data_IF_440670727518
#
_entry.id   IF_440670727518
#
_cell.length_a   1.000
_cell.length_b   1.000
_cell.length_c   1.000
_cell.angle_alpha   90.00
_cell.angle_beta   90.00
_cell.angle_gamma   90.00
#
_symmetry.space_group_name_H-M   'P 1'
#
loop_
_entity.id
_entity.type
_entity.pdbx_description
1 polymer ?
#
# COMPACT_ATOMS: atom_id res chain seq x y z
N UNK A 1 12.49 13.25 30.15
CA UNK A 1 13.11 12.60 28.83
C UNK A 1 13.14 12.95 27.69
N UNK A 2 14.09 13.29 27.10
CA UNK A 2 14.81 13.84 26.00
C UNK A 2 13.72 13.43 24.32
N UNK A 3 13.01 14.44 23.84
CA UNK A 3 12.26 13.90 22.97
C UNK A 3 13.56 14.65 21.78
N UNK A 4 13.30 13.33 20.61
CA UNK A 4 14.59 13.59 19.77
C UNK A 4 13.60 13.63 18.09
N UNK A 5 13.43 14.42 17.50
CA UNK A 5 13.02 15.29 16.21
C UNK A 5 13.79 14.83 15.17
N UNK A 6 13.61 14.28 14.34
CA UNK A 6 14.95 14.17 13.31
C UNK A 6 14.46 14.56 11.79
N UNK A 7 14.70 15.41 11.35
CA UNK A 7 14.41 15.70 10.06
C UNK A 7 15.62 14.69 9.16
N UNK A 8 15.10 14.18 8.43
CA UNK A 8 16.15 13.32 6.84
C UNK A 8 15.83 13.12 6.39
N UNK A 9 16.66 14.57 5.38
CA UNK A 9 16.55 14.48 3.74
C UNK A 9 17.45 13.01 3.02
N UNK A 10 16.69 12.19 3.15
CA UNK A 10 16.94 10.61 2.54
C UNK A 10 16.22 10.16 1.26
N UNK A 11 16.55 9.63 0.53
CA UNK A 11 16.02 8.98 -0.30
C UNK A 11 16.02 7.70 -0.14
N UNK A 12 14.58 6.63 -0.56
CA UNK A 12 14.48 5.39 0.13
C UNK A 12 14.06 4.51 -0.63
N UNK A 13 14.92 3.28 -0.98
CA UNK A 13 14.65 2.48 -2.33
C UNK A 13 14.65 1.38 -1.83
N UNK A 14 13.26 0.44 -2.52
CA UNK A 14 13.47 -0.71 -1.82
C UNK A 14 13.42 -1.91 -3.27
N UNK A 15 14.38 -3.26 -3.17
CA UNK A 15 13.72 -4.32 -3.90
C UNK A 15 13.85 -5.57 -3.08
N UNK A 16 13.80 -6.60 -4.21
CA UNK A 16 13.33 -8.18 -3.82
C UNK A 16 14.19 -8.65 -4.53
N UNK A 17 15.06 -9.82 -4.33
CA UNK A 17 15.77 -10.39 -4.64
C UNK A 17 15.45 -11.99 -4.53
N UNK A 18 15.64 -12.48 -5.65
CA UNK A 18 15.48 -13.86 -5.70
C UNK A 18 15.92 -14.75 -4.86
N UNK A 19 15.55 -15.89 -3.91
CA UNK A 19 15.76 -16.93 -2.51
C UNK A 19 16.81 -17.29 -2.92
N UNK A 20 17.19 -18.10 -3.89
CA UNK A 20 17.93 -18.83 -4.67
C UNK A 20 19.23 -17.96 -5.10
N UNK A 21 19.45 -16.59 -4.95
CA UNK A 21 20.67 -15.68 -5.67
C UNK A 21 20.44 -14.80 -4.28
N UNK A 22 19.80 -14.83 -2.98
CA UNK A 22 20.57 -14.20 -2.35
C UNK A 22 21.67 -14.18 -0.92
N UNK A 23 22.22 -15.21 -1.40
CA UNK A 23 23.44 -15.69 -0.75
C UNK A 23 24.52 -15.36 -1.60
N UNK A 24 24.58 -15.26 -3.01
CA UNK A 24 25.61 -14.52 -3.88
C UNK A 24 25.27 -12.99 -4.33
N UNK A 25 24.30 -12.63 -3.80
CA UNK A 25 24.09 -11.16 -3.75
C UNK A 25 24.80 -10.45 -2.34
N UNK A 26 24.84 -11.48 -1.21
CA UNK A 26 25.30 -11.03 -0.11
C UNK A 26 26.76 -10.86 -0.19
N UNK A 27 27.06 -12.20 -0.72
CA UNK A 27 28.80 -12.10 -1.21
C UNK A 27 29.41 -10.95 -1.89
N UNK A 28 28.49 -10.30 -3.16
CA UNK A 28 28.76 -9.66 -3.79
C UNK A 28 29.07 -8.19 -3.05
N UNK A 29 28.16 -8.12 -2.17
CA UNK A 29 28.32 -6.41 -1.00
C UNK A 29 29.54 -6.16 -0.68
N UNK A 30 30.59 -7.77 -0.41
CA UNK A 30 31.75 -7.01 0.00
C UNK A 30 32.97 -5.81 0.12
N UNK A 31 32.90 -5.04 -0.71
CA UNK A 31 33.01 -3.75 -1.18
C UNK A 31 32.29 -2.64 -0.40
N UNK A 32 31.32 -3.00 0.95
CA UNK A 32 30.41 -2.56 1.66
C UNK A 32 31.08 -3.04 3.13
N UNK A 33 31.12 -2.61 4.17
CA UNK A 33 31.51 -2.80 5.44
C UNK A 33 29.60 -3.53 6.27
N UNK A 34 29.66 -4.28 6.65
CA UNK A 34 28.65 -5.11 7.84
C UNK A 34 28.93 -4.60 9.24
N UNK A 35 27.46 -3.44 9.65
CA UNK A 35 28.00 -3.24 11.13
C UNK A 35 27.01 -3.63 12.05
N UNK A 36 27.11 -4.15 12.95
CA UNK A 36 26.00 -4.45 13.86
C UNK A 36 25.25 -3.23 14.54
N UNK A 37 23.89 -2.93 14.45
CA UNK A 37 23.30 -2.00 14.95
C UNK A 37 22.77 -2.31 16.52
N UNK A 38 22.49 -3.77 16.42
CA UNK A 38 22.19 -4.49 17.94
C UNK A 38 22.20 -5.74 17.75
N UNK A 39 22.56 -5.97 19.40
CA UNK A 39 23.21 -7.63 19.29
C UNK A 39 22.12 -9.00 19.53
N UNK A 40 21.22 -7.66 18.93
CA UNK A 40 19.84 -8.68 18.49
C UNK A 40 19.50 -8.76 16.90
N UNK A 41 19.55 -9.71 16.58
CA UNK A 41 19.55 -9.82 15.04
C UNK A 41 18.32 -9.89 14.64
N UNK A 42 16.92 -10.16 15.20
CA UNK A 42 15.58 -10.23 15.13
C UNK A 42 14.92 -9.15 15.52
N UNK A 43 14.18 -8.57 14.30
CA UNK A 43 13.11 -7.24 14.73
C UNK A 43 11.71 -7.80 14.45
N UNK A 44 11.18 -7.08 15.05
CA UNK A 44 9.93 -7.40 15.77
C UNK A 44 9.35 -5.84 15.56
N UNK A 45 8.41 -5.61 14.64
CA UNK A 45 7.56 -4.46 14.10
C UNK A 45 6.19 -4.77 14.81
N UNK A 46 5.35 -4.14 15.56
CA UNK A 46 4.06 -3.94 15.51
C UNK A 46 3.52 -2.69 14.93
N UNK A 47 2.58 -2.69 14.14
CA UNK A 47 1.58 -1.35 13.70
C UNK A 47 0.27 -1.82 14.01
N UNK A 48 0.09 -0.55 14.16
CA UNK A 48 -1.30 0.17 15.01
C UNK A 48 -2.24 0.63 13.77
N UNK A 49 -3.59 0.03 13.89
CA UNK A 49 -4.39 0.35 13.08
C UNK A 49 -5.84 -0.25 13.92
N UNK A 50 -7.25 0.08 12.71
CA UNK A 50 -8.17 -1.00 13.21
C UNK A 50 -8.86 -0.73 11.68
N UNK A 51 -10.20 -2.08 12.29
CA UNK A 51 -11.13 -2.28 10.92
C UNK A 51 -11.49 -1.42 9.98
N UNK A 52 -11.71 0.01 10.10
CA UNK A 52 -12.04 0.91 9.71
C UNK A 52 -10.65 1.60 8.77
N UNK A 53 -9.40 1.00 9.36
CA UNK A 53 -7.98 1.40 8.53
C UNK A 53 -7.96 3.32 8.51
N UNK A 54 -8.32 3.52 9.95
CA UNK A 54 -8.12 5.08 10.60
C UNK A 54 -7.04 5.86 9.74
N UNK A 55 -5.48 4.34 10.28
CA UNK A 55 -4.30 5.51 10.05
C UNK A 55 -4.19 6.04 8.72
N UNK A 56 -4.07 7.73 8.31
CA UNK A 56 -4.22 8.12 7.36
C UNK A 56 -2.75 7.22 6.22
N UNK A 57 -2.86 7.41 4.98
CA UNK A 57 -1.72 6.89 4.12
C UNK A 57 -0.54 7.33 4.31
N UNK A 58 0.01 8.70 4.43
CA UNK A 58 1.23 9.43 5.19
C UNK A 58 1.89 8.32 6.07
N UNK A 59 1.39 8.01 7.32
CA UNK A 59 1.48 7.64 8.57
C UNK A 59 1.61 6.08 8.92
N UNK A 60 2.61 6.32 9.61
CA UNK A 60 2.87 4.97 10.53
C UNK A 60 3.03 5.19 12.00
N UNK A 61 2.35 4.33 12.35
CA UNK A 61 1.83 4.26 13.93
C UNK A 61 2.72 2.50 14.71
N UNK A 62 3.97 2.56 15.02
CA UNK A 62 4.54 1.30 14.79
C UNK A 62 5.28 1.22 16.44
N UNK A 63 5.48 -0.19 17.19
CA UNK A 63 6.38 0.00 18.38
C UNK A 63 7.25 -1.20 17.60
N UNK A 64 8.09 -1.41 18.15
CA UNK A 64 9.65 -1.88 17.44
C UNK A 64 10.19 -2.74 18.67
N UNK A 65 10.85 -3.91 18.52
CA UNK A 65 11.19 -4.96 19.02
C UNK A 65 12.24 -5.58 19.03
N UNK A 66 13.76 -5.27 19.52
CA UNK A 66 14.69 -6.38 18.70
C UNK A 66 14.89 -7.53 19.82
N UNK A 67 14.77 -8.61 19.02
CA UNK A 67 14.93 -10.18 19.45
C UNK A 67 16.33 -11.15 19.53
N UNK A 68 16.24 -11.76 20.51
CA UNK A 68 17.81 -12.66 20.02
C UNK A 68 17.44 -13.65 19.05
N UNK A 69 16.10 -13.93 19.07
CA UNK A 69 15.82 -15.22 18.05
C UNK A 69 14.64 -14.94 17.15
N UNK A 70 14.49 -15.65 16.55
CA UNK A 70 12.74 -16.06 16.29
C UNK A 70 11.57 -16.63 17.31
N UNK A 71 11.19 -16.04 17.90
CA UNK A 71 9.69 -16.43 18.49
C UNK A 71 8.92 -17.22 17.85
N UNK A 72 7.89 -18.01 18.65
CA UNK A 72 7.40 -18.96 17.96
C UNK A 72 5.68 -17.93 17.54
N UNK A 73 5.19 -17.46 18.81
CA UNK A 73 4.35 -16.46 18.60
C UNK A 73 5.07 -14.82 18.73
N UNK A 74 4.23 -13.71 17.88
CA UNK A 74 4.65 -12.27 18.23
C UNK A 74 4.63 -12.01 19.60
N UNK A 75 5.80 -11.44 20.55
CA UNK A 75 6.11 -10.89 21.72
C UNK A 75 4.66 -9.54 21.52
N UNK A 76 3.81 -9.78 22.47
CA UNK A 76 2.33 -8.52 22.61
C UNK A 76 1.99 -9.15 24.20
N UNK A 77 3.18 -9.37 24.93
CA UNK A 77 3.14 -8.87 25.98
C UNK A 77 2.23 -7.50 26.73
N UNK A 78 1.18 -6.54 26.92
CA UNK A 78 1.00 -5.54 27.54
C UNK A 78 2.11 -4.57 28.28
N UNK A 79 3.31 -5.42 29.25
CA UNK A 79 4.13 -5.16 29.46
C UNK A 79 5.59 -4.67 28.96
N UNK A 80 5.44 -5.13 28.02
CA UNK A 80 6.81 -5.40 26.94
C UNK A 80 7.13 -3.54 26.28
N UNK A 81 8.15 -3.49 27.03
CA UNK A 81 8.43 -2.07 26.42
C UNK A 81 9.34 -2.35 24.95
N UNK A 82 8.63 -1.38 24.48
CA UNK A 82 9.16 -1.47 22.40
C UNK A 82 9.46 0.34 22.58
N UNK A 83 9.93 0.07 21.44
CA UNK A 83 10.37 1.87 21.06
C UNK A 83 9.32 2.34 19.73
N UNK A 84 8.06 2.60 20.57
CA UNK A 84 7.22 3.48 19.91
C UNK A 84 8.08 4.68 18.81
N UNK A 85 7.43 4.36 17.46
CA UNK A 85 7.64 5.28 16.43
C UNK A 85 6.53 5.50 15.62
N UNK A 86 6.18 7.07 15.63
CA UNK A 86 5.17 7.63 15.02
C UNK A 86 6.26 8.53 13.66
N UNK A 87 5.83 7.94 12.49
CA UNK A 87 6.42 8.28 11.30
C UNK A 87 5.32 9.45 10.48
N UNK A 88 5.91 10.52 10.20
CA UNK A 88 4.55 11.20 9.12
C UNK A 88 5.76 11.51 7.81
N UNK A 89 5.03 11.32 6.36
CA UNK A 89 5.44 11.72 5.33
C UNK A 89 4.80 12.90 4.62
N UNK A 90 4.57 13.99 5.17
CA UNK A 90 4.48 15.57 4.57
C UNK A 90 4.84 15.57 3.26
N UNK A 91 4.23 15.78 2.16
CA UNK A 91 5.30 15.86 0.90
C UNK A 91 4.39 17.16 0.79
N UNK A 92 5.13 18.42 1.86
CA UNK A 92 4.78 19.83 1.79
C UNK A 92 5.77 20.18 0.55
N UNK A 93 5.93 20.12 -0.72
CA UNK A 93 6.44 20.45 -2.13
C UNK A 93 7.56 19.21 -2.98
N UNK A 94 8.58 19.59 -3.48
CA UNK A 94 9.24 18.87 -3.77
C UNK A 94 10.34 17.56 -3.24
N UNK A 95 10.40 18.24 -1.43
CA UNK A 95 10.91 17.40 -0.83
C UNK A 95 10.04 16.94 0.34
N UNK A 96 9.72 15.60 0.03
CA UNK A 96 8.82 14.88 1.29
C UNK A 96 10.04 15.00 2.52
N UNK A 97 9.40 15.65 3.47
CA UNK A 97 10.00 15.59 5.25
C UNK A 97 9.36 14.29 5.39
N UNK A 98 10.69 13.71 6.14
CA UNK A 98 9.73 12.49 7.01
C UNK A 98 10.36 12.80 8.27
N UNK A 99 9.13 13.13 8.99
CA UNK A 99 9.31 13.38 10.41
C UNK A 99 9.18 12.25 11.04
N UNK A 100 10.28 12.19 11.87
CA UNK A 100 10.15 11.14 13.08
C UNK A 100 10.24 11.19 14.29
N UNK A 101 8.85 10.76 15.59
CA UNK A 101 9.22 10.76 16.55
C UNK A 101 9.18 9.31 17.54
N UNK A 102 10.08 9.56 18.28
CA UNK A 102 10.22 8.03 19.52
C UNK A 102 10.27 8.19 20.17
N UNK A 103 9.14 7.12 21.22
CA UNK A 103 9.53 7.03 22.58
C UNK A 103 9.95 5.59 23.03
N UNK A 104 10.09 4.95 23.90
CA UNK A 104 10.29 3.83 25.09
C UNK A 104 8.68 3.64 25.65
N UNK A 105 7.54 3.25 25.41
CA UNK A 105 6.62 2.59 26.26
C UNK A 105 6.25 0.91 26.38
N UNK A 106 5.82 0.65 27.36
CA UNK A 106 4.98 -0.86 27.55
C UNK A 106 3.87 -0.72 25.90
N UNK A 107 3.76 -1.38 25.78
CA UNK A 107 2.40 -1.93 24.79
C UNK A 107 1.35 -1.23 25.22
N UNK A 108 1.04 -1.54 26.23
CA UNK A 108 -0.55 -0.89 27.30
C UNK A 108 -0.11 0.67 27.72
N UNK A 109 0.92 1.20 27.24
CA UNK A 109 0.69 2.24 27.61
C UNK A 109 0.64 3.63 26.04
N UNK A 110 1.54 2.55 24.88
CA UNK A 110 0.64 2.81 23.64
C UNK A 110 -0.14 2.77 22.96
N UNK A 111 -1.01 1.92 23.66
CA UNK A 111 -2.49 1.49 23.58
C UNK A 111 -3.29 2.99 23.88
N UNK A 112 -2.87 2.88 25.60
CA UNK A 112 -3.48 4.31 25.88
C UNK A 112 -3.56 5.26 25.37
N UNK A 113 -2.31 5.51 24.94
CA UNK A 113 -2.03 6.94 24.72
C UNK A 113 -2.29 7.00 22.90
N UNK A 114 -2.37 6.15 22.44
CA UNK A 114 -3.61 6.02 21.09
C UNK A 114 -4.50 6.59 21.34
N UNK A 115 -5.16 6.01 22.48
CA UNK A 115 -6.87 6.35 23.15
C UNK A 115 -7.20 7.64 23.17
N UNK A 116 -5.93 8.22 23.70
CA UNK A 116 -6.52 9.29 24.27
C UNK A 116 -4.97 10.40 23.93
N UNK A 117 -4.86 10.32 22.66
CA UNK A 117 -3.79 11.85 22.34
C UNK A 117 -4.26 13.02 22.46
N UNK A 118 -3.69 13.76 23.74
CA UNK A 118 -3.10 14.93 24.23
C UNK A 118 -2.13 15.87 23.50
N UNK A 119 -1.21 15.00 22.98
CA UNK A 119 0.00 15.23 22.14
C UNK A 119 -0.97 15.97 20.93
N UNK A 120 0.21 17.20 21.23
CA UNK A 120 -0.28 18.18 19.29
C UNK A 120 0.25 17.75 18.25
N UNK A 121 1.36 16.27 17.88
CA UNK A 121 1.59 15.96 17.37
C UNK A 121 0.70 14.78 16.47
N UNK A 122 0.01 14.81 17.63
CA UNK A 122 -1.23 13.40 16.73
C UNK A 122 -2.86 14.26 16.64
N UNK A 123 -2.80 15.86 16.47
CA UNK A 123 -3.68 16.17 15.95
C UNK A 123 -4.49 16.22 15.03
N UNK A 124 -3.67 15.73 14.24
CA UNK A 124 -4.40 14.88 12.74
C UNK A 124 -4.92 13.65 12.71
N UNK A 125 -4.71 12.87 13.53
CA UNK A 125 -4.79 11.71 13.62
C UNK A 125 -6.19 11.40 15.08
N UNK A 126 -5.81 12.64 15.64
CA UNK A 126 -6.77 12.36 16.69
C UNK A 126 -8.20 12.65 17.03
N UNK A 127 -8.29 13.76 15.59
CA UNK A 127 -10.24 13.96 14.99
C UNK A 127 -10.67 12.48 14.85
N UNK A 128 -9.38 11.78 14.34
CA UNK A 128 -10.12 10.35 13.73
C UNK A 128 -10.51 9.61 15.01
N UNK A 129 -9.79 9.53 15.62
CA UNK A 129 -9.41 8.82 17.25
C UNK A 129 -10.93 8.85 17.81
N UNK A 130 -10.85 10.16 18.23
CA UNK A 130 -12.03 10.81 19.04
C UNK A 130 -13.46 10.30 18.61
N UNK A 131 -13.54 9.89 17.56
CA UNK A 131 -14.61 9.90 16.94
C UNK A 131 -14.98 7.90 17.17
N UNK A 132 -14.46 7.28 18.37
CA UNK A 132 -14.42 6.16 18.48
C UNK A 132 -13.51 4.92 17.90
N UNK A 133 -12.81 5.56 17.17
CA UNK A 133 -12.00 4.69 16.21
C UNK A 133 -10.46 3.95 17.05
N UNK A 134 -11.06 3.74 18.12
CA UNK A 134 -9.77 3.22 18.68
C UNK A 134 -8.58 2.16 18.07
N UNK A 135 -7.03 2.33 18.24
CA UNK A 135 -6.08 1.83 17.22
C UNK A 135 -5.63 0.62 18.35
N UNK A 136 -5.48 -0.58 17.70
CA UNK A 136 -4.97 -1.20 18.27
C UNK A 136 -3.73 -1.95 17.59
N UNK A 137 -2.99 -3.18 18.25
CA UNK A 137 -1.86 -3.73 17.44
C UNK A 137 -2.82 -4.54 16.60
N UNK A 138 -2.27 -4.79 15.46
CA UNK A 138 -2.97 -4.75 14.22
C UNK A 138 -2.27 -5.79 13.44
N UNK A 139 -0.89 -5.45 12.51
CA UNK A 139 0.18 -5.98 12.21
C UNK A 139 0.79 -6.41 12.46
N UNK A 140 1.52 -7.45 12.72
CA UNK A 140 2.76 -7.39 13.23
C UNK A 140 4.17 -7.75 12.26
N UNK A 141 5.42 -8.06 12.20
CA UNK A 141 6.21 -7.80 11.54
C UNK A 141 7.70 -8.38 11.72
N UNK A 142 8.18 -9.96 11.45
CA UNK A 142 9.66 -10.41 12.43
C UNK A 142 9.99 -10.71 11.14
N UNK A 143 11.22 -10.17 11.19
CA UNK A 143 12.39 -10.07 10.30
C UNK A 143 13.42 -10.43 11.01
N UNK A 144 14.52 -10.88 10.29
CA UNK A 144 16.22 -10.81 10.79
C UNK A 144 16.73 -9.55 9.75
N UNK A 145 17.62 -9.54 10.40
CA UNK A 145 18.10 -8.03 9.34
C UNK A 145 19.93 -7.40 9.61
N UNK A 146 20.17 -7.42 8.52
CA UNK A 146 21.85 -7.04 8.57
C UNK A 146 21.83 -5.77 7.77
N UNK A 147 22.92 -5.08 7.87
CA UNK A 147 23.45 -3.63 7.56
C UNK A 147 24.45 -3.89 7.44
N UNK A 148 24.44 -2.77 6.61
CA UNK A 148 25.46 -2.25 5.67
C UNK A 148 26.21 -0.85 5.34
N UNK A 149 26.96 -0.38 5.47
CA UNK A 149 27.59 1.22 5.16
C UNK A 149 28.65 1.07 3.97
N UNK A 150 29.35 2.08 3.42
CA UNK A 150 30.46 2.51 3.11
C UNK A 150 31.71 2.09 4.32
N UNK A 151 32.57 1.46 3.54
CA UNK A 151 34.05 1.85 4.48
C UNK A 151 34.65 2.70 4.53
N UNK A 152 34.29 4.00 3.74
CA UNK A 152 34.23 5.63 4.14
C UNK A 152 33.65 5.90 5.22
N UNK A 153 33.77 6.75 6.29
CA UNK A 153 33.55 6.97 7.27
C UNK A 153 32.26 7.92 7.28
N UNK A 154 31.41 8.14 5.94
CA UNK A 154 30.51 9.34 5.49
C UNK A 154 29.10 8.25 5.15
N UNK A 155 28.58 8.38 6.07
CA UNK A 155 27.34 7.84 6.43
C UNK A 155 26.23 8.43 5.47
N UNK A 156 26.76 8.69 4.13
CA UNK A 156 25.62 9.01 3.09
C UNK A 156 24.90 7.89 2.18
N UNK A 157 25.32 6.81 3.23
CA UNK A 157 24.94 5.27 2.16
C UNK A 157 24.26 4.46 3.47
N UNK A 158 23.23 3.46 2.89
CA UNK A 158 22.91 2.47 4.03
C UNK A 158 22.00 1.63 3.39
N UNK A 159 22.64 0.29 3.28
CA UNK A 159 22.15 -0.92 2.58
C UNK A 159 21.45 -1.57 4.17
N UNK A 160 20.45 -1.79 4.28
CA UNK A 160 19.58 -3.25 4.73
C UNK A 160 19.17 -4.24 4.34
N UNK A 161 19.66 -5.62 4.99
CA UNK A 161 18.94 -6.98 3.95
C UNK A 161 17.61 -7.23 5.10
N UNK A 162 16.89 -7.62 4.44
CA UNK A 162 16.25 -8.85 5.61
C UNK A 162 15.29 -9.73 4.81
N UNK A 163 15.50 -11.11 6.16
CA UNK A 163 15.52 -12.12 5.73
C UNK A 163 14.35 -12.90 6.26
N UNK A 164 13.77 -13.64 6.19
CA UNK A 164 12.96 -14.52 6.40
C UNK A 164 11.30 -13.76 6.95
N UNK A 165 11.54 -12.49 6.68
CA UNK A 165 9.86 -11.84 7.19
C UNK A 165 8.79 -12.79 6.91
N UNK A 166 8.17 -12.56 8.68
CA UNK A 166 6.56 -13.47 8.70
C UNK A 166 5.80 -11.85 9.13
N UNK A 167 4.26 -12.04 8.77
CA UNK A 167 3.66 -11.20 8.86
C UNK A 167 2.37 -12.22 9.51
N UNK A 168 2.01 -11.16 10.88
CA UNK A 168 0.70 -12.04 11.85
C UNK A 168 -0.61 -11.11 11.75
N UNK A 169 -1.64 -11.03 12.00
CA UNK A 169 -3.02 -10.72 12.45
C UNK A 169 -2.82 -10.47 13.77
N UNK A 170 -2.98 -9.70 14.30
CA UNK A 170 -2.93 -9.31 16.09
C UNK A 170 -4.30 -9.02 16.44
N UNK A 171 -5.29 -8.74 16.02
CA UNK A 171 -6.41 -8.31 16.37
C UNK A 171 -7.52 -10.09 16.10
N UNK A 172 -7.49 -10.52 16.73
CA UNK A 172 -7.72 -11.93 16.97
C UNK A 172 -7.54 -12.30 18.41
N UNK A 173 -7.71 -13.50 19.21
CA UNK A 173 -7.40 -13.68 20.70
C UNK A 173 -6.22 -14.47 20.36
N UNK A 174 -5.68 -14.84 19.09
CA UNK A 174 -4.59 -15.19 19.05
C UNK A 174 -3.68 -14.88 17.82
N UNK A 175 -2.63 -14.47 17.77
CA UNK A 175 -1.73 -13.77 17.05
C UNK A 175 -1.86 -15.02 15.83
N UNK A 176 -2.53 -14.44 14.70
CA UNK A 176 -2.38 -15.94 13.62
C UNK A 176 -0.92 -15.09 12.17
N UNK A 177 -0.38 -16.47 11.53
CA UNK A 177 0.53 -15.92 10.78
C UNK A 177 -0.52 -15.92 9.31
N UNK A 178 -0.28 -14.65 8.57
CA UNK A 178 -1.17 -14.69 7.42
C UNK A 178 -0.20 -13.92 6.16
N UNK A 179 1.18 -14.34 6.24
CA UNK A 179 1.96 -14.12 5.15
C UNK A 179 4.01 -14.66 5.68
N UNK A 180 4.30 -14.79 5.19
CA UNK A 180 5.57 -14.41 4.64
C UNK A 180 6.41 -14.11 3.29
N UNK A 181 7.53 -13.33 2.97
CA UNK A 181 8.53 -13.44 2.16
C UNK A 181 9.17 -14.28 1.69
N UNK A 182 9.57 -15.33 0.64
CA UNK A 182 10.47 -15.70 -0.03
C UNK A 182 11.43 -15.27 -0.84
N UNK A 183 11.99 -14.05 -0.65
CA UNK A 183 13.30 -13.48 -1.28
C UNK A 183 14.32 -12.49 0.02
N UNK A 184 15.23 -12.23 -0.31
CA UNK A 184 15.78 -11.02 0.38
C UNK A 184 15.09 -9.80 -0.23
N UNK A 185 14.86 -8.81 0.96
CA UNK A 185 14.54 -7.79 1.11
C UNK A 185 15.68 -6.69 0.94
N UNK A 186 16.26 -5.86 0.03
CA UNK A 186 16.86 -5.11 -0.02
C UNK A 186 16.42 -3.65 0.01
N UNK A 187 16.74 -2.75 1.15
CA UNK A 187 16.54 -1.63 1.33
C UNK A 187 17.44 -0.29 1.31
N UNK A 188 17.39 0.35 0.25
CA UNK A 188 18.57 1.52 0.77
C UNK A 188 18.33 2.63 0.57
N UNK A 189 19.25 3.74 1.61
CA UNK A 189 19.09 4.94 2.29
C UNK A 189 20.14 5.60 1.75
N UNK A 190 19.81 6.75 0.84
CA UNK A 190 21.00 7.14 0.46
C UNK A 190 21.06 8.85 0.73
N UNK A 191 21.73 9.60 0.92
CA UNK A 191 21.81 11.42 0.56
C UNK A 191 23.04 11.76 -0.78
N UNK A 192 22.12 12.08 -1.55
CA UNK A 192 23.18 12.61 -3.09
C UNK A 192 22.68 11.07 -3.56
N UNK A 193 24.06 10.80 -4.53
CA UNK A 193 24.82 9.92 -5.30
C UNK A 193 26.05 9.48 -4.98
N UNK A 194 26.61 8.88 -3.95
CA UNK A 194 27.38 8.12 -3.84
C UNK A 194 28.00 7.60 -4.56
N UNK A 195 29.76 6.95 -5.17
CA UNK A 195 29.96 6.29 -5.84
C UNK A 195 29.68 4.85 -5.48
N UNK A 196 29.47 4.24 -4.66
CA UNK A 196 29.02 3.14 -3.87
C UNK A 196 27.58 2.97 -4.55
N UNK A 197 26.77 3.73 -4.54
CA UNK A 197 25.30 3.59 -4.48
C UNK A 197 24.98 2.65 -6.70
N UNK A 198 26.02 3.33 -7.57
CA UNK A 198 26.64 2.86 -8.37
C UNK A 198 26.77 1.43 -8.14
N UNK A 199 27.58 1.33 -8.26
CA UNK A 199 27.52 -0.53 -8.14
C UNK A 199 26.75 -1.17 -7.15
N UNK A 200 25.67 -0.82 -6.76
CA UNK A 200 24.35 -1.36 -5.95
C UNK A 200 23.54 -1.33 -7.01
N UNK A 201 23.21 -0.15 -8.27
CA UNK A 201 22.42 -0.43 -8.77
C UNK A 201 22.61 -1.55 -10.11
N UNK A 202 24.06 -1.53 -10.26
CA UNK A 202 24.82 -2.27 -11.45
C UNK A 202 24.43 -3.79 -10.57
N UNK A 203 24.66 -4.46 -9.56
CA UNK A 203 24.03 -5.43 -8.51
C UNK A 203 22.63 -5.85 -9.00
N UNK A 204 21.99 -4.37 -8.22
CA UNK A 204 20.65 -4.84 -8.45
C UNK A 204 19.72 -5.40 -10.10
N UNK A 205 20.24 -4.93 -11.00
CA UNK A 205 20.57 -5.03 -12.82
C UNK A 205 20.66 -6.43 -12.79
N UNK A 206 21.69 -6.75 -12.36
CA UNK A 206 22.41 -8.39 -12.59
C UNK A 206 21.76 -9.38 -12.25
N UNK A 207 21.44 -8.98 -10.45
CA UNK A 207 20.19 -9.88 -9.49
C UNK A 207 18.54 -9.64 -10.21
N UNK A 208 18.38 -9.27 -11.60
CA UNK A 208 17.00 -9.06 -11.58
C UNK A 208 15.76 -7.98 -10.52
N UNK A 209 16.83 -7.46 -9.65
CA UNK A 209 15.79 -6.91 -8.39
C UNK A 209 14.70 -5.91 -9.10
N UNK A 210 13.41 -6.35 -8.01
CA UNK A 210 12.59 -5.68 -8.30
C UNK A 210 12.29 -4.96 -7.27
N UNK A 211 11.31 -3.55 -7.98
CA UNK A 211 11.08 -2.73 -7.00
C UNK A 211 9.98 -3.51 -5.34
N UNK A 212 9.97 -2.85 -4.63
CA UNK A 212 9.06 -3.32 -3.25
C UNK A 212 8.53 -2.54 -2.50
N UNK A 213 7.16 -2.69 -2.77
CA UNK A 213 6.11 -1.87 -1.34
C UNK A 213 7.19 -2.07 0.32
N UNK A 214 6.55 -1.25 0.88
CA UNK A 214 6.88 -1.04 2.15
C UNK A 214 6.43 -2.76 2.75
N UNK A 215 7.45 -2.91 4.28
CA UNK A 215 6.81 -4.28 5.09
C UNK A 215 5.44 -4.32 5.51
N UNK A 216 5.21 -2.77 5.94
CA UNK A 216 3.60 -2.47 6.81
C UNK A 216 2.42 -2.43 5.09
N UNK A 217 2.34 -2.01 4.24
CA UNK A 217 1.84 -2.16 3.17
C UNK A 217 1.70 -3.74 2.61
N UNK A 218 3.00 -4.31 2.82
CA UNK A 218 2.53 -5.92 2.32
C UNK A 218 1.70 -6.15 3.38
N UNK A 219 2.33 -6.53 4.62
CA UNK A 219 1.59 -6.87 5.96
C UNK A 219 -0.14 -7.36 5.69
N UNK A 220 -0.18 -5.63 5.19
CA UNK A 220 -2.08 -5.39 5.02
C UNK A 220 -2.58 -5.79 3.92
N UNK A 221 -1.11 -6.04 3.05
CA UNK A 221 -1.82 -7.22 1.33
C UNK A 221 -1.90 -8.32 1.94
N UNK A 222 -1.27 -9.05 2.36
CA UNK A 222 -1.46 -10.35 3.23
C UNK A 222 -2.48 -10.23 3.86
N UNK A 223 -2.94 -9.17 4.86
CA UNK A 223 -4.22 -9.71 5.63
C UNK A 223 -5.09 -9.67 4.72
N UNK A 224 -5.79 -8.66 4.00
CA UNK A 224 -6.28 -8.54 2.68
C UNK A 224 -6.37 -10.16 2.14
N UNK A 225 -5.35 -11.25 1.58
CA UNK A 225 -5.97 -11.99 0.99
C UNK A 225 -5.97 -12.79 2.20
N UNK A 226 -5.58 -13.25 3.25
CA UNK A 226 -6.06 -14.08 4.14
C UNK A 226 -7.31 -13.85 4.69
N UNK A 227 -8.36 -12.61 4.29
CA UNK A 227 -9.25 -12.12 5.18
C UNK A 227 -9.95 -13.13 3.83
N UNK A 228 -10.30 -12.71 2.36
CA UNK A 228 -10.89 -13.03 1.20
C UNK A 228 -10.79 -14.52 1.23
N UNK A 229 -9.94 -14.72 1.60
CA UNK A 229 -9.56 -16.68 1.75
C UNK A 229 -10.75 -17.07 2.63
N UNK A 230 -10.27 -16.64 3.91
CA UNK A 230 -10.88 -17.84 5.42
C UNK A 230 -12.27 -17.10 5.73
N UNK A 231 -12.13 -15.75 5.44
CA UNK A 231 -13.71 -15.25 6.09
C UNK A 231 -15.01 -14.81 5.08
N UNK A 232 -14.39 -14.34 3.79
CA UNK A 232 -15.63 -14.10 3.00
C UNK A 232 -14.42 -14.30 1.57
N UNK A 233 -15.53 -15.85 0.92
CA UNK A 233 -15.57 -15.93 -0.44
C UNK A 233 -16.33 -14.87 -1.13
N UNK A 234 -15.87 -14.38 -2.06
CA UNK A 234 -16.83 -13.31 -3.02
C UNK A 234 -17.92 -14.18 -3.51
N UNK A 235 -19.65 -14.19 -3.55
CA UNK A 235 -20.71 -14.97 -4.11
C UNK A 235 -20.82 -14.05 -5.15
N UNK A 236 -20.42 -12.94 -5.33
CA UNK A 236 -21.09 -11.65 -6.56
C UNK A 236 -19.95 -11.97 -7.52
N UNK A 237 -20.73 -12.39 -8.63
CA UNK A 237 -20.22 -12.78 -10.10
C UNK A 237 -20.36 -11.30 -10.83
N UNK A 238 -19.31 -11.07 -11.63
CA UNK A 238 -19.43 -10.45 -12.67
C UNK A 238 -19.83 -10.29 -13.99
N UNK A 239 -21.16 -10.05 -14.61
CA UNK A 239 -21.78 -9.81 -15.07
C UNK A 239 -21.34 -9.75 -16.70
N UNK A 240 -19.71 -8.53 -16.95
CA UNK A 240 -19.85 -8.09 -17.52
C UNK A 240 -17.78 -8.09 -17.48
N UNK A 241 -17.25 -8.33 -18.57
CA UNK A 241 -15.45 -7.98 -18.96
C UNK A 241 -15.51 -6.25 -18.56
N UNK A 242 -16.22 -6.18 -18.26
CA UNK A 242 -15.99 -4.16 -18.26
C UNK A 242 -16.08 -3.71 -16.95
N UNK A 243 -15.34 -3.10 -16.38
CA UNK A 243 -14.92 -2.09 -15.64
C UNK A 243 -16.21 -0.74 -15.73
N UNK A 244 -17.24 -0.44 -14.46
CA UNK A 244 -18.31 0.60 -14.60
C UNK A 244 -17.39 1.32 -13.37
N UNK A 245 -17.39 2.33 -13.15
CA UNK A 245 -16.90 3.06 -12.18
C UNK A 245 -17.06 4.83 -11.85
N UNK A 246 -16.84 5.39 -11.45
CA UNK A 246 -17.22 7.02 -10.90
C UNK A 246 -16.21 7.37 -10.44
N UNK A 247 -14.95 8.60 -10.60
CA UNK A 247 -14.03 8.90 -10.18
C UNK A 247 -14.07 10.18 -10.01
N UNK A 248 -13.11 10.60 -8.46
CA UNK A 248 -13.15 11.83 -8.37
C UNK A 248 -11.72 12.39 -7.77
N UNK A 249 -11.24 13.63 -8.19
CA UNK A 249 -10.00 13.73 -7.72
C UNK A 249 -10.35 14.59 -6.29
N UNK A 250 -9.26 14.25 -5.49
CA UNK A 250 -9.46 14.49 -4.02
C UNK A 250 -8.37 15.63 -3.72
N UNK A 251 -8.81 16.71 -3.64
CA UNK A 251 -7.79 17.78 -2.99
C UNK A 251 -6.66 17.76 -2.00
N UNK A 252 -5.71 17.29 -1.89
CA UNK A 252 -4.48 16.95 -0.75
C UNK A 252 -4.99 16.79 0.31
N UNK A 253 -4.25 15.62 1.17
CA UNK A 253 -3.96 14.72 2.47
C UNK A 253 -5.51 14.31 3.16
N UNK A 254 -6.56 14.56 2.38
CA UNK A 254 -7.87 14.31 3.41
C UNK A 254 -8.60 12.88 2.75
N UNK A 255 -8.19 12.83 1.98
CA UNK A 255 -8.76 11.30 1.24
C UNK A 255 -9.00 10.12 2.17
N UNK A 256 -7.94 9.63 3.08
CA UNK A 256 -8.64 8.86 3.99
C UNK A 256 -10.06 9.28 5.02
N UNK A 257 -10.30 10.39 5.06
CA UNK A 257 -10.89 10.69 6.70
C UNK A 257 -12.15 10.48 5.08
N UNK A 258 -12.17 11.14 4.11
CA UNK A 258 -13.72 11.40 3.43
C UNK A 258 -14.09 10.19 2.83
N UNK A 259 -12.88 8.58 3.35
CA UNK A 259 -13.44 7.38 2.78
C UNK A 259 -14.29 7.14 4.60
N UNK A 260 -13.77 7.06 5.61
CA UNK A 260 -14.30 7.52 6.74
C UNK A 260 -15.76 7.64 6.97
N UNK A 261 -15.46 9.42 6.40
CA UNK A 261 -16.50 9.82 6.67
C UNK A 261 -17.86 9.52 5.94
N UNK A 262 -17.53 8.79 4.84
CA UNK A 262 -18.78 8.23 3.85
C UNK A 262 -19.21 6.88 4.81
N UNK A 263 -18.26 6.10 5.37
CA UNK A 263 -18.30 4.87 5.48
C UNK A 263 -19.27 5.05 7.41
N UNK A 264 -19.39 6.15 7.89
CA UNK A 264 -20.23 6.37 8.96
C UNK A 264 -21.38 7.02 8.59
N UNK A 265 -21.39 7.77 6.98
CA UNK A 265 -22.67 8.17 6.15
C UNK A 265 -23.42 6.66 6.06
N UNK A 266 -22.87 6.09 5.72
CA UNK A 266 -23.60 4.46 5.10
C UNK A 266 -24.28 4.09 6.38
N UNK A 267 -23.45 3.54 7.62
CA UNK A 267 -23.72 2.96 8.82
C UNK A 267 -24.75 4.00 9.30
N UNK A 268 -25.06 4.78 9.47
CA UNK A 268 -26.32 5.99 9.74
C UNK A 268 -27.17 6.41 9.26
N UNK A 269 -27.18 5.32 8.07
CA UNK A 269 -28.29 5.25 6.85
C UNK A 269 -28.60 6.69 5.92
N UNK A 270 -27.79 7.48 5.95
CA UNK A 270 -27.66 9.09 5.10
C UNK A 270 -27.48 8.60 4.09
N UNK A 271 -27.11 7.39 3.58
CA UNK A 271 -26.69 7.27 2.19
C UNK A 271 -27.79 6.04 1.49
N UNK A 272 -29.47 6.43 1.21
CA UNK A 272 -30.35 5.36 1.21
C UNK A 272 -30.64 3.94 0.20
N UNK A 273 -30.21 3.26 0.84
CA UNK A 273 -30.59 1.74 0.01
C UNK A 273 -29.16 0.91 -0.57
N UNK A 274 -28.36 1.23 0.39
CA UNK A 274 -27.13 0.85 0.59
C UNK A 274 -26.48 0.82 1.96
N UNK A 275 -25.84 -0.32 2.18
CA UNK A 275 -25.44 -0.96 3.99
C UNK A 275 -23.91 -1.10 3.46
N UNK A 276 -23.22 -0.83 4.92
CA UNK A 276 -21.65 -1.82 4.85
C UNK A 276 -21.96 -3.34 4.66
N UNK A 277 -21.30 -4.10 3.91
CA UNK A 277 -21.65 -5.78 3.55
C UNK A 277 -21.26 -6.10 4.86
N UNK A 278 -22.22 -6.84 5.36
CA UNK A 278 -22.11 -7.64 6.96
C UNK A 278 -20.97 -8.72 6.59
N UNK A 279 -20.83 -9.18 5.59
CA UNK A 279 -19.88 -10.45 5.61
C UNK A 279 -18.03 -9.56 5.74
N UNK A 280 -17.67 -8.49 4.55
CA UNK A 280 -17.03 -7.75 4.89
C UNK A 280 -16.86 -6.52 5.00
N UNK A 281 -17.02 -5.84 6.69
CA UNK A 281 -17.75 -4.80 7.39
C UNK A 281 -15.97 -3.41 7.18
N UNK A 282 -14.99 -4.28 7.22
CA UNK A 282 -13.77 -3.93 7.62
C UNK A 282 -13.63 -2.90 6.22
N UNK A 283 -12.49 -2.19 6.61
CA UNK A 283 -11.95 -1.77 5.24
C UNK A 283 -10.61 -1.82 5.25
N UNK A 284 -10.70 -2.57 3.70
CA UNK A 284 -9.12 -3.23 2.93
C UNK A 284 -8.18 -2.15 2.76
N UNK A 285 -6.91 -2.67 3.47
CA UNK A 285 -5.44 -1.43 2.94
C UNK A 285 -4.85 -2.72 2.04
N UNK A 286 -4.57 -2.01 0.97
CA UNK A 286 -3.54 -2.66 0.48
C UNK A 286 -2.94 -1.66 -0.71
N UNK A 287 -0.93 -1.83 -1.54
CA UNK A 287 -0.75 -1.44 -2.19
C UNK A 287 0.17 -2.28 -3.11
N UNK A 288 0.80 -1.52 -4.08
CA UNK A 288 1.14 -2.52 -4.65
C UNK A 288 2.14 -0.87 -5.95
N UNK A 289 2.81 -1.74 -6.65
CA UNK A 289 3.80 -1.22 -7.83
C UNK A 289 3.30 -1.32 -9.41
N UNK A 290 2.68 -0.49 -10.14
CA UNK A 290 2.33 -1.19 -10.94
C UNK A 290 3.20 -0.44 -12.27
N UNK A 291 3.73 -1.01 -13.10
CA UNK A 291 4.38 -0.84 -14.26
C UNK A 291 3.63 -0.44 -15.68
N UNK A 292 3.83 0.85 -16.25
CA UNK A 292 3.48 0.88 -17.73
C UNK A 292 3.86 1.19 -18.45
N UNK A 293 3.68 0.15 -19.71
CA UNK A 293 4.16 0.35 -21.34
C UNK A 293 2.98 1.11 -22.15
N UNK A 294 3.65 1.74 -22.97
CA UNK A 294 2.63 1.88 -23.87
C UNK A 294 2.61 1.90 -25.19
N UNK A 295 1.75 1.72 -26.34
CA UNK A 295 2.20 1.64 -27.49
C UNK A 295 2.73 2.67 -28.36
N UNK A 296 3.98 2.56 -28.84
CA UNK A 296 4.71 3.50 -29.71
C UNK A 296 3.86 4.40 -30.77
N UNK A 297 2.86 4.18 -31.12
CA UNK A 297 2.38 4.55 -32.62
C UNK A 297 1.01 5.12 -31.64
N UNK A 298 0.04 4.40 -31.18
CA UNK A 298 -1.26 5.06 -30.71
C UNK A 298 -1.04 6.17 -29.41
N UNK A 299 0.12 5.57 -28.46
CA UNK A 299 0.28 5.99 -27.16
C UNK A 299 -0.54 5.15 -26.41
N UNK A 300 -1.43 4.38 -26.14
CA UNK A 300 -2.24 3.84 -25.62
C UNK A 300 -1.36 3.02 -24.52
N UNK A 301 -2.14 2.35 -23.45
CA UNK A 301 -2.06 1.38 -22.88
C UNK A 301 -1.82 0.32 -23.31
N UNK A 302 -0.51 0.02 -23.77
CA UNK A 302 0.30 -1.78 -24.42
C UNK A 302 -0.11 -2.67 -23.07
N UNK A 303 0.65 -2.66 -21.66
CA UNK A 303 0.52 -3.73 -21.02
C UNK A 303 0.84 -2.79 -19.57
N UNK A 304 0.13 -3.08 -18.77
CA UNK A 304 0.29 -2.71 -17.49
C UNK A 304 0.85 -4.09 -16.45
N UNK A 305 1.99 -4.17 -15.78
CA UNK A 305 2.25 -5.08 -14.67
C UNK A 305 1.68 -4.55 -13.55
N UNK A 306 1.45 -5.60 -12.86
CA UNK A 306 0.91 -5.38 -11.10
C UNK A 306 2.08 -6.35 -10.32
N UNK A 307 2.40 -5.44 -9.90
CA UNK A 307 3.48 -6.67 -8.90
C UNK A 307 3.09 -6.84 -7.38
N UNK A 308 3.33 -7.81 -7.22
CA UNK A 308 3.05 -8.63 -5.95
C UNK A 308 4.24 -9.18 -5.56
N UNK A 309 4.88 -8.87 -4.62
CA UNK A 309 6.63 -9.76 -3.97
C UNK A 309 7.03 -9.99 -4.92
N UNK A 310 7.66 -11.26 -5.35
CA UNK A 310 8.45 -11.54 -6.38
C UNK A 310 7.56 -12.81 -7.88
N UNK A 311 6.47 -12.19 -7.88
CA UNK A 311 5.16 -12.37 -8.95
C UNK A 311 4.43 -11.19 -9.38
N UNK A 312 4.11 -10.96 -10.75
CA UNK A 312 3.72 -9.97 -11.26
C UNK A 312 2.16 -10.64 -12.39
N UNK A 313 0.88 -9.77 -12.52
CA UNK A 313 -0.01 -10.21 -13.27
C UNK A 313 0.05 -8.93 -14.18
N UNK A 314 0.02 -9.32 -15.85
CA UNK A 314 -0.07 -8.16 -16.68
C UNK A 314 -2.24 -7.89 -16.55
N UNK A 315 -2.26 -6.73 -16.93
CA UNK A 315 -3.76 -6.43 -16.73
C UNK A 315 -3.39 -4.96 -18.25
N UNK A 316 -4.55 -5.64 -19.70
CA UNK A 316 -4.80 -4.66 -20.41
C UNK A 316 -6.19 -4.02 -20.49
N UNK A 317 -6.14 -2.65 -20.51
CA UNK A 317 -7.63 -2.00 -20.72
C UNK A 317 -8.11 -1.54 -22.03
N UNK A 318 -9.10 -1.51 -22.48
CA UNK A 318 -9.72 -1.26 -23.94
C UNK A 318 -10.77 -0.42 -23.49
N UNK A 319 -11.67 0.06 -25.23
CA UNK A 319 -12.69 0.47 -24.95
C UNK A 319 -13.28 1.48 -23.99
N UNK A 320 -12.27 2.53 -23.65
CA UNK A 320 -12.58 3.54 -22.94
C UNK A 320 -14.10 4.53 -23.35
N UNK A 321 -14.66 4.66 -22.75
CA UNK A 321 -16.12 5.31 -22.97
C UNK A 321 -16.39 6.26 -21.66
N UNK A 322 -16.37 7.53 -21.89
CA UNK A 322 -16.66 8.29 -20.71
C UNK A 322 -18.00 9.12 -20.69
N UNK A 323 -18.83 9.07 -19.81
CA UNK A 323 -20.15 10.13 -19.62
C UNK A 323 -20.40 10.54 -18.60
N UNK A 324 -19.89 11.65 -18.29
CA UNK A 324 -20.20 12.64 -17.07
C UNK A 324 -19.24 12.39 -16.06
N UNK A 325 -19.33 11.90 -14.99
CA UNK A 325 -18.50 11.22 -13.92
C UNK A 325 -17.79 9.91 -14.18
N UNK A 326 -18.88 9.14 -15.04
CA UNK A 326 -18.92 7.58 -15.23
C UNK A 326 -17.91 7.28 -16.61
N UNK A 327 -16.94 6.05 -15.83
CA UNK A 327 -15.89 5.47 -17.04
C UNK A 327 -16.39 4.04 -17.01
N UNK A 328 -16.50 3.99 -18.13
CA UNK A 328 -16.82 2.16 -18.75
C UNK A 328 -15.32 1.78 -19.44
N UNK A 329 -14.53 0.66 -18.97
CA UNK A 329 -13.51 -0.13 -19.71
C UNK A 329 -13.52 -1.05 -19.92
N UNK A 330 -13.20 -2.13 -20.67
CA UNK A 330 -12.68 -3.52 -20.76
C UNK A 330 -11.75 -3.77 -20.02
N UNK A 331 -11.71 -4.77 -18.84
CA UNK A 331 -10.07 -4.89 -18.00
C UNK A 331 -9.83 -6.55 -18.40
N UNK A 332 -8.79 -6.55 -19.12
CA UNK A 332 -8.14 -8.14 -19.37
C UNK A 332 -7.15 -8.27 -18.55
N UNK A 333 -7.53 -9.59 -17.38
CA UNK A 333 -6.42 -9.82 -16.30
C UNK A 333 -5.58 -11.02 -17.01
N UNK A 334 -4.59 -11.18 -16.98
CA UNK A 334 -3.76 -12.61 -16.68
C UNK A 334 -3.34 -13.28 -15.82
N UNK A 335 -3.00 -14.49 -15.80
CA UNK A 335 -2.54 -14.90 -14.89
C UNK A 335 -1.04 -14.10 -14.10
N UNK A 336 -1.32 -14.82 -13.05
CA UNK A 336 -0.20 -14.07 -12.18
C UNK A 336 1.09 -15.39 -12.11
N UNK A 337 2.12 -14.29 -12.69
CA UNK A 337 3.22 -15.50 -12.66
C UNK A 337 4.72 -15.33 -11.83
N UNK A 338 5.44 -15.94 -11.84
CA UNK A 338 6.86 -15.58 -11.36
C UNK A 338 7.57 -14.72 -11.72
N UNK A 339 7.94 -13.63 -11.46
CA UNK A 339 9.18 -12.54 -12.07
C UNK A 339 10.21 -12.78 -12.53
N UNK A 340 10.21 -13.01 -13.68
CA UNK A 340 11.67 -13.16 -14.66
C UNK A 340 11.77 -12.36 -15.88
N UNK A 341 13.15 -11.75 -16.09
CA UNK A 341 13.35 -10.64 -17.31
C UNK A 341 12.57 -11.57 -18.29
N UNK A 342 12.61 -12.59 -18.31
CA UNK A 342 12.26 -13.73 -19.53
C UNK A 342 10.93 -13.14 -19.78
N UNK A 343 10.12 -13.97 -18.20
CA UNK A 343 8.46 -14.09 -18.14
C UNK A 343 8.04 -12.10 -18.53
N UNK A 344 8.89 -11.39 -18.20
CA UNK A 344 8.59 -9.59 -18.68
C UNK A 344 8.59 -9.59 -20.03
N UNK A 345 9.74 -10.22 -20.34
CA UNK A 345 10.14 -9.71 -22.19
C UNK A 345 8.98 -10.52 -23.12
N UNK A 346 8.80 -12.02 -22.82
CA UNK A 346 7.25 -12.83 -23.06
C UNK A 346 6.33 -11.88 -23.56
N UNK A 347 5.89 -11.35 -22.21
CA UNK A 347 4.79 -10.24 -22.06
C UNK A 347 4.87 -9.20 -22.98
N UNK A 348 5.61 -8.24 -22.75
CA UNK A 348 5.92 -7.28 -24.01
C UNK A 348 5.89 -7.82 -25.24
N UNK A 349 6.83 -8.63 -25.78
CA UNK A 349 6.69 -9.06 -27.19
C UNK A 349 5.08 -9.62 -27.37
N UNK A 350 4.84 -9.97 -26.63
CA UNK A 350 3.17 -9.89 -27.30
C UNK A 350 2.51 -9.02 -27.94
N UNK A 351 3.26 -7.65 -27.92
CA UNK A 351 2.59 -6.67 -28.53
C UNK A 351 3.91 -5.84 -29.92
N UNK A 352 4.08 -7.11 -30.24
CA UNK A 352 5.14 -6.55 -32.07
C UNK A 352 6.34 -5.70 -31.92
N UNK A 353 7.05 -5.62 -30.66
CA UNK A 353 8.26 -4.66 -30.40
C UNK A 353 7.54 -3.04 -30.04
N UNK A 354 6.86 -2.94 -30.20
CA UNK A 354 5.86 -1.44 -30.46
C UNK A 354 5.48 -0.70 -28.95
N UNK A 355 6.18 -1.73 -27.84
CA UNK A 355 5.57 -1.30 -26.06
C UNK A 355 6.61 -0.56 -25.68
N UNK A 356 7.04 0.61 -25.37
CA UNK A 356 7.70 1.25 -25.03
C UNK A 356 7.09 1.59 -23.24
N UNK A 357 8.19 1.43 -22.34
CA UNK A 357 8.34 2.08 -21.00
C UNK A 357 8.12 3.06 -21.05
N UNK A 358 6.77 3.61 -20.19
CA UNK A 358 6.36 4.50 -19.68
C UNK A 358 6.89 4.90 -17.79
N UNK A 359 6.84 4.36 -17.31
CA UNK A 359 6.94 4.77 -15.88
C UNK A 359 6.11 3.97 -14.92
N UNK A 360 6.52 3.52 -13.50
CA UNK A 360 6.24 3.19 -12.35
C UNK A 360 5.47 3.84 -11.40
N UNK A 361 4.37 3.11 -10.91
CA UNK A 361 3.55 3.89 -9.92
C UNK A 361 3.26 3.24 -9.06
N UNK A 362 3.70 4.03 -7.60
CA UNK A 362 3.33 3.04 -6.44
C UNK A 362 1.92 3.82 -5.91
N UNK A 363 0.62 2.88 -5.90
CA UNK A 363 -0.51 3.03 -5.52
C UNK A 363 -1.01 2.05 -3.77
N UNK A 364 -1.22 3.01 -3.02
CA UNK A 364 -1.93 2.87 -1.91
C UNK A 364 -3.91 2.76 -2.19
N UNK A 365 -4.09 1.89 -1.62
CA UNK A 365 -5.66 1.96 -1.76
C UNK A 365 -6.52 1.69 -0.16
N UNK A 366 -7.16 2.17 -0.03
CA UNK A 366 -7.86 1.70 1.09
C UNK A 366 -9.37 1.69 0.53
N UNK A 367 -10.03 0.17 0.93
CA UNK A 367 -11.49 0.00 0.24
C UNK A 367 -12.25 -0.68 1.00
N UNK A 368 -13.57 -0.03 0.78
CA UNK A 368 -14.73 -0.66 1.77
C UNK A 368 -15.73 -0.93 0.76
N UNK A 369 -16.33 -2.21 1.22
CA UNK A 369 -17.98 -3.08 -0.07
C UNK A 369 -18.61 -2.51 0.58
N UNK A 370 -19.89 -2.22 -0.40
CA UNK A 370 -20.79 -1.96 0.08
C UNK A 370 -22.30 -3.30 -0.40
N UNK A 371 -23.07 -2.93 0.20
CA UNK A 371 -24.16 -3.80 -0.54
C UNK A 371 -25.38 -2.79 -1.05
N UNK A 372 -25.91 -2.66 -2.44
CA UNK A 372 -27.07 -2.03 -2.60
C UNK A 372 -28.57 -3.06 -2.08
N UNK A 373 -29.62 -2.37 -1.66
CA UNK A 373 -31.06 -3.09 -1.37
C UNK A 373 -30.98 -4.50 -2.81
N UNK A 374 -30.69 -3.72 -4.21
CA UNK A 374 -31.35 -4.39 -5.38
C UNK A 374 -30.04 -5.99 -5.20
N UNK A 375 -29.24 -6.01 -4.34
CA UNK A 375 -28.45 -6.79 -3.63
C UNK A 375 -26.97 -7.06 -4.90
N UNK A 376 -26.40 -5.82 -5.12
CA UNK A 376 -25.44 -5.57 -5.66
C UNK A 376 -24.14 -5.01 -5.03
N UNK A 377 -23.02 -5.70 -5.22
CA UNK A 377 -21.99 -5.23 -4.60
C UNK A 377 -21.56 -4.39 -5.52
N UNK A 378 -20.96 -3.07 -4.22
CA UNK A 378 -19.95 -1.72 -5.12
C UNK A 378 -18.96 -1.41 -4.09
N UNK A 379 -18.05 -1.44 -4.55
CA UNK A 379 -16.90 -0.48 -4.24
C UNK A 379 -16.22 0.48 -3.88
N UNK A 380 -16.36 1.30 -3.19
CA UNK A 380 -16.09 2.95 -2.67
C UNK A 380 -14.39 3.01 -2.09
N UNK A 381 -13.15 3.16 -3.27
CA UNK A 381 -11.83 3.09 -2.79
C UNK A 381 -11.11 4.33 -2.55
N UNK A 382 -10.51 4.64 -1.88
CA UNK A 382 -8.99 5.61 -1.58
C UNK A 382 -8.41 5.37 -2.43
N UNK A 383 -7.87 5.94 -3.52
CA UNK A 383 -6.49 5.70 -4.06
C UNK A 383 -5.71 6.75 -3.54
N UNK A 384 -4.03 6.59 -2.87
CA UNK A 384 -3.09 7.61 -3.19
C UNK A 384 -1.64 6.73 -4.10
N UNK A 385 -2.04 7.52 -5.19
CA UNK A 385 -1.11 7.15 -6.42
C UNK A 385 0.48 8.10 -6.43
N UNK A 386 1.29 8.05 -6.84
CA UNK A 386 2.59 8.63 -6.56
C UNK A 386 3.66 7.59 -7.78
N UNK A 387 4.08 9.12 -8.54
CA UNK A 387 5.36 8.78 -8.98
C UNK A 387 5.94 9.81 -9.27
N UNK A 388 7.75 9.59 -8.42
CA UNK A 388 8.45 10.54 -8.09
C UNK A 388 7.59 11.53 -7.11
N UNK A 389 8.21 13.10 -7.76
CA UNK A 389 7.78 13.87 -6.43
C UNK A 389 5.99 14.34 -6.62
N UNK A 390 5.42 13.78 -7.95
CA UNK A 390 3.85 13.66 -7.76
C UNK A 390 2.68 12.99 -7.49
N UNK A 391 1.84 13.22 -6.76
CA UNK A 391 0.76 12.44 -6.34
C UNK A 391 -0.59 12.99 -6.70
N UNK A 392 -1.34 11.80 -7.03
CA UNK A 392 -2.95 11.48 -7.29
C UNK A 392 -3.67 11.58 -6.25
N UNK A 393 -4.54 12.02 -5.63
CA UNK A 393 -5.64 11.06 -5.01
C UNK A 393 -6.78 10.99 -5.37
N UNK A 394 -7.69 9.99 -5.39
CA UNK A 394 -8.86 9.44 -6.17
C UNK A 394 -9.76 8.57 -5.28
N UNK A 395 -10.48 8.94 -5.18
CA UNK A 395 -11.80 8.54 -4.88
C UNK A 395 -12.60 7.89 -5.53
N UNK A 396 -12.72 6.33 -5.73
CA UNK A 396 -13.12 5.79 -7.31
C UNK A 396 -14.55 4.79 -6.00
N UNK A 397 -15.71 4.73 -6.78
CA UNK A 397 -16.77 4.06 -6.51
C UNK A 397 -17.00 3.09 -8.22
N UNK A 398 -16.78 1.65 -7.48
CA UNK A 398 -16.50 0.80 -9.07
C UNK A 398 -17.99 -0.51 -8.32
N UNK A 399 -18.33 -1.10 -9.89
CA UNK A 399 -19.19 -2.27 -8.89
C UNK A 399 -18.35 -3.34 -9.36
N UNK A 400 -18.60 -4.38 -8.51
CA UNK A 400 -18.17 -5.45 -8.03
C UNK A 400 -19.01 -6.73 -8.38
N UNK A 401 -19.99 -6.63 -9.04
CA UNK A 401 -21.04 -7.92 -9.26
C UNK A 401 -22.13 -7.85 -8.55
N UNK A 402 -23.01 -8.91 -8.93
CA UNK A 402 -24.25 -8.96 -8.54
C UNK A 402 -24.57 -10.72 -7.84
N UNK A 403 -25.58 -10.77 -6.99
CA UNK A 403 -26.51 -11.76 -7.01
C UNK A 403 -26.96 -12.42 -8.27
N UNK A 404 -27.70 -11.54 -8.95
CA UNK A 404 -28.74 -11.67 -9.80
C UNK A 404 -28.37 -10.92 -10.94
N UNK A 405 -28.17 -11.47 -12.14
CA UNK A 405 -28.24 -10.60 -13.70
C UNK A 405 -28.74 -9.18 -13.68
N UNK A 406 -27.80 -7.97 -13.56
CA UNK A 406 -28.04 -7.15 -13.56
C UNK A 406 -27.59 -6.40 -15.43
N UNK A 407 -29.03 -5.08 -15.58
CA UNK A 407 -28.90 -4.76 -16.54
C UNK A 407 -27.65 -3.03 -16.47
N UNK A 408 -26.81 -3.31 -17.66
CA UNK A 408 -25.65 -1.91 -17.81
C UNK A 408 -26.23 -0.64 -16.82
N UNK A 409 -27.43 -0.61 -17.65
CA UNK A 409 -28.23 1.26 -17.07
C UNK A 409 -28.16 1.14 -15.51
N UNK A 410 -28.99 -0.04 -15.09
CA UNK A 410 -29.47 -0.26 -14.02
C UNK A 410 -27.86 0.17 -13.01
N UNK A 411 -26.83 -0.53 -13.28
CA UNK A 411 -25.73 -0.24 -12.90
C UNK A 411 -25.27 1.14 -12.08
N UNK A 412 -25.36 1.41 -13.52
CA UNK A 412 -24.93 3.06 -13.88
C UNK A 412 -25.67 4.33 -13.04
N UNK A 413 -27.00 3.99 -13.07
CA UNK A 413 -27.61 4.88 -12.36
C UNK A 413 -27.36 4.81 -10.79
N UNK A 414 -27.23 3.32 -10.32
CA UNK A 414 -26.49 3.13 -8.74
C UNK A 414 -25.37 4.17 -9.13
N UNK A 415 -24.44 4.24 -9.34
CA UNK A 415 -23.10 4.29 -9.45
C UNK A 415 -23.28 5.83 -9.58
N UNK A 416 -24.22 7.02 -10.33
CA UNK A 416 -24.51 7.80 -10.84
C UNK A 416 -24.81 8.82 -9.43
N UNK A 417 -26.13 7.47 -8.87
CA UNK A 417 -26.61 8.29 -7.45
C UNK A 417 -25.98 8.13 -6.43
N UNK A 418 -24.74 7.01 -6.29
CA UNK A 418 -23.75 6.71 -4.92
C UNK A 418 -22.95 8.22 -5.22
N UNK A 419 -22.63 8.85 -6.46
CA UNK A 419 -21.54 9.83 -6.97
C UNK A 419 -22.29 11.34 -6.73
N UNK A 420 -23.44 11.29 -6.96
CA UNK A 420 -24.06 12.61 -6.80
C UNK A 420 -24.03 13.02 -5.12
N UNK A 421 -24.30 12.04 -4.62
CA UNK A 421 -24.52 11.79 -3.13
C UNK A 421 -23.12 12.03 -2.18
N UNK A 422 -22.62 11.66 -2.85
CA UNK A 422 -20.89 11.65 -2.23
C UNK A 422 -20.53 13.53 -2.43
N UNK A 423 -20.50 13.77 -4.18
CA UNK A 423 -19.99 14.86 -4.85
C UNK A 423 -20.80 16.06 -3.79
N UNK A 424 -22.35 16.27 -3.56
CA UNK A 424 -23.37 16.72 -2.74
C UNK A 424 -22.49 17.16 -1.38
N UNK A 425 -21.98 16.39 -0.61
CA UNK A 425 -21.84 16.08 0.81
C UNK A 425 -19.94 16.26 0.59
N UNK A 426 -19.35 16.53 -0.19
CA UNK A 426 -18.61 16.83 -0.30
C UNK A 426 -17.46 17.70 -1.43
N UNK A 427 -18.20 18.90 -1.37
CA UNK A 427 -18.20 19.83 -2.68
C UNK A 427 -17.05 20.26 -2.75
N UNK A 428 -15.73 20.03 -2.23
CA UNK A 428 -14.06 19.72 -2.71
C UNK A 428 -14.10 19.02 -3.85
N UNK A 429 -14.69 17.76 -4.36
CA UNK A 429 -14.43 16.76 -5.26
C UNK A 429 -14.59 17.24 -6.55
N UNK A 430 -13.86 16.80 -7.37
CA UNK A 430 -13.93 17.21 -8.95
C UNK A 430 -14.13 15.97 -9.59
N UNK A 431 -14.71 15.74 -10.50
CA UNK A 431 -15.58 14.55 -11.11
C UNK A 431 -14.16 14.59 -12.21
N UNK A 432 -13.02 13.77 -11.98
CA UNK A 432 -11.53 12.96 -12.65
C UNK A 432 -12.35 11.52 -13.64
N UNK A 433 -12.16 11.87 -14.98
CA UNK A 433 -12.09 10.66 -16.26
C UNK A 433 -11.31 10.52 -16.43
N UNK A 434 -9.49 11.03 -15.95
CA UNK A 434 -8.48 10.44 -16.67
C UNK A 434 -8.41 9.11 -15.76
N UNK A 435 -7.69 8.73 -16.50
CA UNK A 435 -6.99 7.14 -16.09
C UNK A 435 -6.09 7.72 -15.80
N UNK A 436 -5.03 6.73 -14.09
CA UNK A 436 -3.83 6.90 -13.62
C UNK A 436 -2.30 6.62 -14.72
N UNK A 437 -2.63 6.10 -15.91
CA UNK A 437 -1.94 6.12 -17.27
C UNK A 437 -1.67 7.63 -17.93
N UNK A 438 -3.25 7.95 -18.37
CA UNK A 438 -3.03 9.60 -18.47
C UNK A 438 -2.04 10.45 -17.66
N UNK A 439 -2.93 10.49 -16.16
CA UNK A 439 -1.93 11.12 -15.14
C UNK A 439 -0.51 11.09 -15.26
N UNK A 440 -0.28 9.69 -15.14
CA UNK A 440 1.42 9.82 -15.60
C UNK A 440 2.36 10.09 -17.22
N UNK A 441 1.47 10.18 -17.86
CA UNK A 441 2.08 10.82 -19.19
C UNK A 441 1.71 12.17 -18.69
N UNK A 442 1.01 13.26 -18.03
CA UNK A 442 1.02 14.57 -17.65
C UNK A 442 2.35 14.87 -16.37
N UNK A 443 2.99 13.98 -16.18
CA UNK A 443 3.82 14.16 -14.89
C UNK A 443 5.35 13.67 -15.24
N UNK A 444 5.54 12.72 -16.48
CA UNK A 444 6.64 12.48 -16.90
C UNK A 444 7.43 13.49 -17.92
#
# INVERSE_FOLDING_TARGET
MAQISIDLERTEERHCILEERAEEFIQRLNFLQEINFSDKPVVQTIYFNNDDAAVPFGYSLKARLYLPDFPENPATDPNETMIFEIKNSKSDGPKSVKKKFRKNMSLQEIEKFLQNPDDKELEAISALIREGNYLLPYICTIYKRSHFVPRNEKKELRVTLDEKTKYYYLNLPQPVQVGKESFLRVEIKKIGNPEEYQRILELLKEFEAIPLISKKDTGFSMLKVYREAFFHPNPYKLETETEIEAKFQVPNYLIGDILLKIKKMIREGQIPGFVIRRKNPYTETSANINVYYIDSETGNEAVKFLFKGNKFSTVYKDNQETRGTIIKRGEHKKETIPITKKNMNERVSQYNGTALFLGEIYRLRKKMDIESDTRSLYQICADMTGHKRHKLNQLEIEYGGSLEPRREEEIINEIKYLARIINEKFPGLIAQPTSKLQWLKSVI
#
